data_IF_483672717675
#
_entry.id   IF_483672717675
#
_cell.length_a   1.000
_cell.length_b   1.000
_cell.length_c   1.000
_cell.angle_alpha   90.00
_cell.angle_beta   90.00
_cell.angle_gamma   90.00
#
_symmetry.space_group_name_H-M   'P 1'
#
loop_
_entity.id
_entity.type
_entity.pdbx_description
1 polymer ?
#
# COMPACT_ATOMS: atom_id res chain seq x y z
N UNK A 1 -3.02 -3.91 13.65
CA UNK A 1 -3.61 -2.76 14.22
C UNK A 1 -4.54 -1.76 13.53
N UNK A 2 -4.43 -1.79 11.87
CA UNK A 2 -5.12 -1.62 10.97
C UNK A 2 -5.32 0.20 11.23
N UNK A 3 -4.30 0.70 11.61
CA UNK A 3 -4.33 1.91 11.61
C UNK A 3 -2.74 2.67 11.28
N UNK A 4 -2.25 1.84 10.70
CA UNK A 4 -0.33 2.12 9.81
C UNK A 4 0.32 1.96 11.02
N UNK A 5 0.10 1.99 12.58
CA UNK A 5 1.49 2.01 13.66
C UNK A 5 2.10 0.86 13.27
N UNK A 6 1.96 -0.14 13.45
CA UNK A 6 2.47 -1.94 13.88
C UNK A 6 3.41 -2.06 12.97
N UNK A 7 3.14 -1.85 11.53
CA UNK A 7 3.55 -2.20 10.30
C UNK A 7 3.42 -3.92 10.07
N UNK A 8 2.81 -4.72 10.80
CA UNK A 8 2.55 -5.82 10.79
C UNK A 8 1.94 -6.11 8.77
N UNK A 9 1.36 -5.14 8.64
CA UNK A 9 0.34 -5.13 7.33
C UNK A 9 0.98 -5.00 6.22
N UNK A 10 2.54 -4.82 6.04
CA UNK A 10 3.31 -4.67 5.05
C UNK A 10 3.40 -5.96 3.94
N UNK A 11 3.36 -5.08 3.33
CA UNK A 11 3.51 -5.79 1.96
C UNK A 11 3.97 -5.31 0.55
N UNK A 12 4.80 -6.09 -0.41
CA UNK A 12 5.70 -5.68 -1.46
C UNK A 12 4.68 -5.32 -2.63
N UNK A 13 4.54 -4.44 -3.36
CA UNK A 13 3.99 -4.24 -4.68
C UNK A 13 4.61 -4.31 -5.49
N UNK A 14 3.50 -5.42 -6.20
CA UNK A 14 4.33 -5.98 -7.57
C UNK A 14 4.24 -4.77 -8.68
N UNK A 15 2.92 -4.67 -8.48
CA UNK A 15 2.27 -3.57 -9.91
C UNK A 15 1.36 -2.55 -9.45
N UNK A 16 1.77 -1.15 -10.37
CA UNK A 16 -0.14 -0.54 -9.49
C UNK A 16 0.51 0.67 -8.89
N UNK A 17 -0.27 1.54 -8.85
CA UNK A 17 -0.62 2.78 -7.70
C UNK A 17 -1.29 2.40 -6.56
N UNK A 18 -0.79 2.95 -5.44
CA UNK A 18 -1.82 2.70 -4.38
C UNK A 18 -1.55 4.28 -4.01
N UNK A 19 -3.09 4.56 -2.93
CA UNK A 19 -3.14 5.73 -1.92
C UNK A 19 -3.31 5.88 -0.72
N UNK A 20 -2.27 6.05 -0.17
CA UNK A 20 -2.39 6.31 1.60
C UNK A 20 -3.24 7.31 2.29
N UNK A 21 -4.25 6.36 2.56
CA UNK A 21 -5.24 7.26 2.66
C UNK A 21 -5.38 8.21 4.30
N UNK A 22 -4.56 8.46 4.96
CA UNK A 22 -3.98 9.43 5.77
C UNK A 22 -3.42 10.53 4.66
N UNK A 23 -2.77 10.57 4.07
CA UNK A 23 -1.88 11.92 3.63
C UNK A 23 -2.72 12.23 1.98
N UNK A 24 -3.48 11.17 1.14
CA UNK A 24 -3.97 10.95 0.43
C UNK A 24 -3.14 11.15 -0.69
N UNK A 25 -1.58 11.14 -0.70
CA UNK A 25 -0.40 10.83 -1.79
C UNK A 25 -0.87 9.56 -2.23
N UNK A 26 -0.41 9.67 -3.78
CA UNK A 26 -0.58 8.38 -4.96
C UNK A 26 1.12 8.00 -4.92
N UNK A 27 1.07 6.66 -4.76
CA UNK A 27 2.67 6.13 -4.89
C UNK A 27 2.69 4.48 -5.24
N UNK A 28 3.59 4.09 -5.59
CA UNK A 28 3.51 2.45 -5.69
C UNK A 28 4.75 2.50 -6.96
N UNK A 29 5.90 2.41 -6.35
CA UNK A 29 7.21 2.16 -7.05
C UNK A 29 7.13 0.28 -7.16
N UNK A 30 7.55 -0.54 -8.08
CA UNK A 30 7.75 -2.01 -8.10
C UNK A 30 8.58 -2.02 -6.76
N UNK A 31 8.32 -2.90 -5.81
CA UNK A 31 9.11 -3.63 -4.78
C UNK A 31 8.44 -2.81 -3.60
N UNK A 32 7.78 -1.53 -3.96
CA UNK A 32 7.64 -1.10 -2.42
C UNK A 32 6.61 -1.92 -1.34
N UNK A 33 7.50 -1.70 -0.51
CA UNK A 33 6.36 -1.93 0.91
C UNK A 33 5.30 -0.97 1.32
N UNK A 34 4.32 -1.31 1.24
CA UNK A 34 3.15 -0.63 1.11
C UNK A 34 2.01 -1.30 2.24
N UNK A 35 1.33 -0.77 3.03
CA UNK A 35 0.83 -0.59 4.42
C UNK A 35 -0.96 -1.53 4.00
N UNK A 36 -0.94 -2.48 3.78
CA UNK A 36 -2.22 -2.86 3.12
C UNK A 36 -3.35 -2.21 4.38
N UNK A 37 -3.28 -1.69 5.15
CA UNK A 37 -4.10 -1.36 6.08
C UNK A 37 -4.49 -0.13 6.18
N UNK A 38 -3.81 0.50 5.58
CA UNK A 38 -3.83 2.06 5.45
C UNK A 38 -4.14 2.93 4.00
N UNK A 39 -3.55 1.88 2.84
CA UNK A 39 -2.86 2.38 1.64
C UNK A 39 -4.26 1.24 0.42
N UNK A 40 -4.82 2.29 0.22
CA UNK A 40 -6.20 1.85 -1.11
C UNK A 40 -5.89 1.58 -2.89
N UNK A 41 -6.18 0.94 -3.06
CA UNK A 41 -5.72 0.52 -4.69
C UNK A 41 -6.07 2.08 -5.63
N UNK A 42 -5.55 2.75 -6.05
CA UNK A 42 -5.65 3.73 -6.77
C UNK A 42 -5.71 3.40 -8.59
N UNK A 43 -6.69 2.23 -8.38
CA UNK A 43 -6.38 1.60 -9.98
C UNK A 43 -5.72 0.14 -10.16
N UNK A 44 -6.12 -0.66 -11.13
CA UNK A 44 -5.47 -1.94 -11.05
C UNK A 44 -3.72 -1.89 -9.93
N UNK A 45 -3.99 -3.09 -9.49
CA UNK A 45 -2.59 -3.04 -8.50
C UNK A 45 -2.45 -4.90 -8.43
N UNK A 46 -1.16 -5.02 -8.38
CA UNK A 46 -1.07 -6.62 -8.11
C UNK A 46 -0.07 -6.72 -7.29
N UNK A 47 -0.52 -7.18 -5.79
CA UNK A 47 0.06 -7.93 -4.74
C UNK A 47 0.42 -9.51 -4.62
N UNK A 48 1.64 -9.89 -4.14
CA UNK A 48 1.92 -11.01 -3.69
C UNK A 48 1.56 -11.65 -2.32
N UNK A 49 0.73 -11.95 -1.86
CA UNK A 49 -0.11 -12.01 -0.19
C UNK A 49 -0.69 -13.12 -0.49
#
# INVERSE_FOLDING_TARGET
CRMGICRSCLTPLVAGKVRDMRTGEVHGEEGELIQTCVNAAAGPVHLDI
#
